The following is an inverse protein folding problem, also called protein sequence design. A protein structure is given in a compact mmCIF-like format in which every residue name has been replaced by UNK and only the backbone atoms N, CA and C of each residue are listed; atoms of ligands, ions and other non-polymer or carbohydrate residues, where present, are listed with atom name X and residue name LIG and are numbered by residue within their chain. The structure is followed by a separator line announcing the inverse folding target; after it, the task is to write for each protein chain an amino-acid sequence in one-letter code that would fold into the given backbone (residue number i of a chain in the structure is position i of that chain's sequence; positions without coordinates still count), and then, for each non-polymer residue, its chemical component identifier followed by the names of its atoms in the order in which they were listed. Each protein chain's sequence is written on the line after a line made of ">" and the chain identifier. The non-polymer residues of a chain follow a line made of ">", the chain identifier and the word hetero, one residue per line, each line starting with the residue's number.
data_IF_473615496240
#
_entry.id   IF_473615496240
#
_cell.length_a   1.000
_cell.length_b   1.000
_cell.length_c   1.000
_cell.angle_alpha   90.00
_cell.angle_beta   90.00
_cell.angle_gamma   90.00
#
_symmetry.space_group_name_H-M   'P 1'
#
loop_
_entity.id
_entity.type
_entity.pdbx_description
1 polymer ?
#
# COMPACT_ATOMS: atom_id res chain seq x y z
N UNK A 1 20.70 -20.45 -7.12
CA UNK A 1 21.36 -20.32 -5.48
C UNK A 1 21.50 -18.50 -5.04
N UNK A 2 21.56 -18.53 -4.38
CA UNK A 2 21.34 -16.44 -3.99
C UNK A 2 22.84 -16.83 -3.73
N UNK A 3 23.64 -15.48 -4.13
CA UNK A 3 24.77 -15.03 -4.23
C UNK A 3 25.33 -14.97 -2.78
N UNK A 4 26.73 -15.36 -2.07
CA UNK A 4 27.03 -15.60 -0.47
C UNK A 4 26.98 -13.95 -0.58
N UNK A 5 27.17 -12.92 -1.46
CA UNK A 5 27.40 -11.65 -0.75
C UNK A 5 26.15 -10.91 -0.22
N UNK A 6 24.99 -11.99 -0.14
CA UNK A 6 23.43 -11.11 0.49
C UNK A 6 23.70 -11.22 2.19
N UNK A 7 24.58 -11.92 2.87
CA UNK A 7 24.30 -12.18 3.86
C UNK A 7 25.57 -11.95 4.51
N UNK A 8 26.62 -11.54 4.39
CA UNK A 8 27.67 -11.29 4.37
C UNK A 8 27.89 -10.15 5.54
N UNK A 9 27.79 -10.25 6.40
CA UNK A 9 28.08 -8.59 7.49
C UNK A 9 29.18 -7.82 7.27
N UNK A 10 30.33 -8.25 6.41
CA UNK A 10 31.91 -7.32 6.21
C UNK A 10 31.68 -7.22 4.66
N UNK A 11 30.15 -7.25 4.23
CA UNK A 11 29.86 -6.80 2.55
C UNK A 11 30.42 -4.92 2.26
N UNK A 12 30.96 -4.79 1.40
CA UNK A 12 32.17 -3.63 0.82
C UNK A 12 30.36 -2.59 0.68
N UNK A 13 30.62 -1.08 1.32
CA UNK A 13 29.53 -0.31 0.99
C UNK A 13 29.13 0.14 -0.42
N UNK A 14 30.42 -0.26 -1.40
CA UNK A 14 30.48 -0.73 -2.98
C UNK A 14 29.61 -1.79 -3.48
N UNK A 15 30.36 -3.06 -3.21
CA UNK A 15 29.28 -3.83 -3.59
C UNK A 15 27.78 -3.84 -2.71
N UNK A 16 27.60 -3.33 -1.62
CA UNK A 16 26.29 -3.14 -1.09
C UNK A 16 25.33 -1.68 -2.17
N UNK A 17 25.98 -1.26 -2.63
CA UNK A 17 25.71 -0.21 -3.75
C UNK A 17 25.14 -1.09 -4.81
N UNK A 18 25.84 -1.93 -5.78
CA UNK A 18 25.36 -2.31 -6.49
C UNK A 18 24.88 -3.31 -6.39
N UNK A 19 24.36 -3.71 -5.32
CA UNK A 19 23.26 -4.79 -5.22
C UNK A 19 22.23 -3.80 -4.73
N UNK A 20 21.84 -2.52 -4.28
CA UNK A 20 20.60 -2.10 -4.26
C UNK A 20 20.21 -1.68 -5.44
N UNK A 21 21.59 -1.20 -6.86
CA UNK A 21 21.01 -1.27 -7.85
C UNK A 21 20.31 -1.94 -8.76
N UNK A 22 20.83 -3.67 -8.40
CA UNK A 22 20.40 -4.61 -9.32
C UNK A 22 19.06 -5.52 -8.66
N UNK A 23 19.33 -5.60 -7.61
CA UNK A 23 18.39 -6.29 -6.59
C UNK A 23 18.26 -5.70 -4.92
N UNK A 24 17.43 -4.36 -5.06
CA UNK A 24 16.99 -3.44 -4.14
C UNK A 24 16.26 -4.55 -2.97
N UNK A 25 15.82 -5.80 -2.87
CA UNK A 25 15.23 -6.73 -1.65
C UNK A 25 16.25 -7.37 -1.62
N UNK A 26 17.71 -7.84 -1.93
CA UNK A 26 18.76 -8.43 -1.46
C UNK A 26 19.43 -7.67 -0.95
N UNK A 27 19.60 -6.32 -1.38
CA UNK A 27 20.15 -5.60 -0.53
C UNK A 27 19.45 -5.07 1.02
N UNK A 28 18.44 -5.23 1.28
CA UNK A 28 17.44 -4.84 2.79
C UNK A 28 17.47 -5.86 3.30
N UNK A 29 17.85 -7.44 2.65
CA UNK A 29 18.26 -8.45 3.58
C UNK A 29 19.73 -8.88 4.01
N UNK A 30 20.65 -7.38 3.63
CA UNK A 30 22.11 -7.77 4.20
C UNK A 30 21.96 -7.19 5.50
N UNK A 31 22.96 -7.81 6.79
CA UNK A 31 22.63 -7.12 8.06
C UNK A 31 23.47 -5.74 8.38
N UNK A 32 24.83 -5.60 7.26
CA UNK A 32 25.25 -4.28 7.04
C UNK A 32 24.63 -3.22 6.64
N UNK A 33 23.45 -3.05 5.67
CA UNK A 33 22.44 -2.38 5.04
C UNK A 33 22.42 -1.25 5.68
N UNK A 34 21.77 -1.78 7.13
CA UNK A 34 21.41 -0.37 8.33
C UNK A 34 22.56 0.13 8.46
N UNK A 35 23.37 0.40 8.65
CA UNK A 35 24.51 0.80 9.05
C UNK A 35 24.85 1.59 7.73
N UNK A 36 25.07 1.52 6.42
CA UNK A 36 24.66 2.02 5.29
C UNK A 36 24.09 3.22 5.50
N UNK A 37 22.78 3.13 5.97
CA UNK A 37 21.70 4.26 5.53
C UNK A 37 22.27 5.20 6.26
N UNK A 38 22.60 4.20 7.77
CA UNK A 38 22.81 5.56 9.34
C UNK A 38 23.80 6.61 8.36
N UNK A 39 24.91 6.00 7.98
CA UNK A 39 25.99 6.23 7.05
C UNK A 39 25.39 7.71 6.23
N UNK A 40 25.06 7.14 5.34
CA UNK A 40 24.04 7.77 4.33
C UNK A 40 22.70 7.70 4.06
N UNK A 41 21.82 8.82 4.70
CA UNK A 41 20.64 8.76 4.89
C UNK A 41 19.65 8.80 3.35
N UNK A 42 20.53 9.59 2.67
CA UNK A 42 20.04 9.96 1.19
C UNK A 42 20.75 8.65 0.28
N UNK A 43 21.05 7.82 0.64
CA UNK A 43 21.74 6.46 -0.26
C UNK A 43 20.51 5.69 -0.87
N UNK A 44 19.38 6.09 -0.54
CA UNK A 44 17.89 5.12 -1.02
C UNK A 44 17.49 6.55 -1.89
N UNK A 45 17.99 7.04 -2.97
CA UNK A 45 17.65 8.07 -3.96
C UNK A 45 16.52 7.26 -4.82
N UNK A 46 16.64 6.51 -5.45
CA UNK A 46 15.34 6.05 -5.88
C UNK A 46 14.37 6.95 -6.54
N UNK A 47 13.96 6.60 -7.77
CA UNK A 47 12.67 7.01 -8.16
C UNK A 47 11.41 6.44 -7.61
N UNK A 48 10.65 7.38 -6.80
CA UNK A 48 9.43 6.98 -6.51
C UNK A 48 8.94 5.69 -7.46
N UNK A 49 8.59 5.18 -8.58
CA UNK A 49 8.36 4.19 -9.30
C UNK A 49 9.02 2.91 -8.43
N UNK A 50 10.33 3.04 -8.47
CA UNK A 50 10.94 1.62 -7.63
C UNK A 50 10.92 1.55 -6.70
N UNK A 51 10.67 2.86 -5.98
CA UNK A 51 10.23 2.64 -4.25
C UNK A 51 8.85 2.09 -3.90
N UNK A 52 7.73 2.32 -5.51
CA UNK A 52 6.69 1.74 -5.13
C UNK A 52 6.75 -0.20 -5.39
N UNK A 53 7.91 -0.37 -6.60
CA UNK A 53 8.15 -1.74 -6.78
C UNK A 53 8.89 -2.79 -5.73
N UNK A 54 9.85 -1.65 -5.00
CA UNK A 54 10.00 -2.35 -3.47
C UNK A 54 9.47 -2.70 -2.48
N UNK A 55 8.57 -1.76 -2.23
CA UNK A 55 7.30 -1.54 -1.35
C UNK A 55 5.87 -2.85 -1.85
N UNK A 56 6.53 -3.94 -2.99
CA UNK A 56 5.18 -4.62 -3.34
C UNK A 56 6.24 -6.01 -2.83
N UNK A 57 7.28 -6.01 -2.10
CA UNK A 57 8.11 -7.78 -1.47
C UNK A 57 7.15 -7.34 0.40
N UNK A 58 6.42 -8.34 0.22
CA UNK A 58 5.92 -8.52 1.82
C UNK A 58 7.30 -8.25 2.73
N UNK A 59 8.20 -8.85 2.36
CA UNK A 59 9.47 -9.50 3.66
C UNK A 59 10.07 -8.88 3.45
N UNK A 60 10.34 -7.05 3.18
CA UNK A 60 10.73 -6.15 3.39
C UNK A 60 11.15 -5.69 5.01
N UNK A 61 12.07 -5.44 5.77
CA UNK A 61 12.62 -5.23 6.87
C UNK A 61 11.70 -3.81 7.11
N UNK A 62 11.24 -4.19 8.81
CA UNK A 62 10.18 -3.41 9.10
C UNK A 62 11.10 -1.63 9.36
N UNK A 63 12.02 -1.59 9.76
CA UNK A 63 13.04 -0.05 9.87
C UNK A 63 12.80 0.16 8.37
N UNK A 64 12.86 -0.42 6.97
CA UNK A 64 12.93 0.55 5.97
C UNK A 64 11.39 0.83 5.55
N UNK A 65 10.43 -0.22 5.70
CA UNK A 65 9.21 0.40 5.37
C UNK A 65 8.83 1.62 6.28
N UNK A 66 9.63 2.02 7.78
CA UNK A 66 9.32 3.19 8.63
C UNK A 66 9.85 4.44 7.77
N UNK A 67 10.92 4.38 7.76
CA UNK A 67 11.92 5.16 6.72
C UNK A 67 11.15 5.45 5.41
N UNK A 68 9.96 4.82 4.59
CA UNK A 68 9.71 4.99 3.60
C UNK A 68 8.15 5.50 3.53
N UNK A 69 7.64 5.31 4.67
CA UNK A 69 6.52 5.91 5.46
C UNK A 69 6.82 7.17 5.55
N UNK A 70 7.80 7.99 5.82
CA UNK A 70 8.12 9.18 6.13
C UNK A 70 8.52 10.22 4.76
N UNK A 71 8.78 9.52 3.64
CA UNK A 71 9.01 9.41 2.36
C UNK A 71 8.41 11.21 1.99
N UNK A 72 9.04 11.87 1.36
CA UNK A 72 8.44 13.29 0.54
C UNK A 72 7.47 12.94 -0.37
N UNK A 73 7.85 11.82 -1.24
CA UNK A 73 6.72 11.65 -2.14
C UNK A 73 5.60 11.17 -1.68
N UNK A 74 4.19 11.51 -2.04
CA UNK A 74 3.25 11.35 -1.46
C UNK A 74 2.53 9.58 -1.26
N UNK A 75 2.50 9.06 -2.22
CA UNK A 75 2.53 7.97 -2.81
C UNK A 75 3.22 7.15 -2.57
N UNK A 76 4.17 6.95 -2.25
CA UNK A 76 5.68 6.56 -1.03
C UNK A 76 4.94 6.20 -0.04
N UNK A 77 5.09 7.09 0.80
CA UNK A 77 4.66 7.14 1.60
C UNK A 77 3.37 6.96 1.92
N UNK A 78 2.53 6.73 1.59
CA UNK A 78 0.93 6.25 1.70
C UNK A 78 0.87 4.61 1.16
N UNK A 79 2.14 4.03 0.18
CA UNK A 79 1.77 2.61 -0.34
C UNK A 79 2.95 2.16 1.10
N UNK A 80 3.46 2.84 2.07
CA UNK A 80 4.67 2.32 3.19
C UNK A 80 3.73 1.88 4.21
N UNK A 81 3.19 2.98 4.24
CA UNK A 81 2.11 3.14 5.56
C UNK A 81 0.96 2.11 5.85
N UNK A 82 0.30 1.60 4.26
CA UNK A 82 -0.02 0.51 3.95
C UNK A 82 0.16 -1.27 3.79
N UNK A 83 1.94 -1.27 4.15
CA UNK A 83 2.48 -2.15 4.11
C UNK A 83 2.41 -3.07 5.50
N UNK A 84 2.58 -4.96 4.65
CA UNK A 84 2.09 -5.39 5.66
C UNK A 84 3.04 -5.33 6.89
N UNK A 85 4.38 -5.10 6.43
CA UNK A 85 5.60 -5.35 7.75
C UNK A 85 5.18 -3.57 9.14
N UNK A 86 4.45 -2.82 8.70
CA UNK A 86 4.04 -1.95 9.22
C UNK A 86 2.38 -2.03 9.57
N UNK A 87 1.55 -2.14 8.70
CA UNK A 87 0.14 -2.10 8.99
C UNK A 87 -0.15 -3.06 9.84
N UNK A 88 0.64 -4.33 9.65
CA UNK A 88 0.56 -5.74 10.15
C UNK A 88 -0.09 -6.57 8.47
N UNK A 89 -0.46 -8.05 9.37
CA UNK A 89 -1.73 -8.71 8.08
C UNK A 89 -2.88 -7.73 8.15
N UNK A 90 -2.94 -7.84 7.57
CA UNK A 90 -4.82 -7.19 7.46
C UNK A 90 -5.49 -8.56 8.05
N UNK A 91 -5.54 -9.31 9.56
CA UNK A 91 -6.59 -9.66 9.74
C UNK A 91 -7.66 -9.15 9.79
N UNK A 92 -8.71 -10.20 9.75
CA UNK A 92 -10.51 -9.67 10.20
C UNK A 92 -10.51 -8.81 11.61
N UNK A 93 -10.76 -7.65 11.93
CA UNK A 93 -11.41 -7.13 10.93
C UNK A 93 -10.95 -5.76 10.43
N UNK A 94 -9.74 -5.44 9.41
CA UNK A 94 -9.32 -4.71 8.75
C UNK A 94 -10.62 -3.91 8.00
N UNK A 95 -11.50 -4.12 8.11
CA UNK A 95 -13.17 -3.36 7.27
C UNK A 95 -13.33 -2.34 8.47
N UNK A 96 -13.22 -2.78 9.53
CA UNK A 96 -13.50 -1.59 10.63
C UNK A 96 -12.49 -0.18 10.50
N UNK A 97 -11.80 -1.11 10.24
CA UNK A 97 -10.59 1.05 10.54
C UNK A 97 -10.83 1.46 8.77
N UNK A 98 -11.02 0.60 7.58
CA UNK A 98 -11.76 1.10 6.36
C UNK A 98 -12.83 1.99 6.55
N UNK A 99 -13.48 1.22 7.42
CA UNK A 99 -15.13 2.04 7.78
C UNK A 99 -14.55 3.40 8.61
N UNK A 100 -13.76 3.56 9.57
CA UNK A 100 -13.70 4.82 9.62
C UNK A 100 -13.14 5.58 9.35
N UNK A 101 -12.24 5.67 8.78
CA UNK A 101 -11.80 6.37 7.54
C UNK A 101 -12.22 6.98 6.71
N UNK A 102 -13.47 6.50 5.94
CA UNK A 102 -14.65 7.16 5.21
C UNK A 102 -15.59 8.07 5.78
N UNK A 103 -15.00 9.24 5.29
CA UNK A 103 -15.65 10.64 6.47
C UNK A 103 -17.17 10.58 5.86
N UNK A 104 -17.65 10.78 6.56
CA UNK A 104 -19.14 10.95 6.38
C UNK A 104 -19.89 11.86 5.06
N UNK A 105 -18.79 12.81 4.96
CA UNK A 105 -19.16 13.56 4.06
C UNK A 105 -18.78 12.81 2.13
N UNK A 106 -17.95 12.09 2.64
CA UNK A 106 -17.99 10.76 1.76
C UNK A 106 -19.23 9.95 1.17
N UNK A 107 -19.59 9.55 2.32
CA UNK A 107 -20.91 8.61 1.87
C UNK A 107 -22.37 9.48 1.54
N UNK A 108 -22.39 10.81 1.99
CA UNK A 108 -23.32 11.54 1.83
C UNK A 108 -23.31 11.60 -0.22
N UNK A 109 -22.08 12.06 -0.50
CA UNK A 109 -22.25 11.74 -2.14
C UNK A 109 -21.33 11.00 -2.72
N UNK A 110 -21.07 9.83 -2.37
CA UNK A 110 -19.60 8.65 -2.89
C UNK A 110 -19.73 9.04 -4.53
N UNK A 111 -20.48 9.33 -5.29
CA UNK A 111 -20.24 9.23 -6.94
C UNK A 111 -19.09 10.01 -6.94
N UNK A 112 -18.87 11.55 -6.13
CA UNK A 112 -18.08 12.60 -6.42
C UNK A 112 -16.95 12.58 -5.71
N UNK A 113 -16.31 11.42 -5.36
CA UNK A 113 -14.74 10.88 -4.32
C UNK A 113 -14.38 10.93 -5.71
N UNK A 114 -12.80 11.86 -5.55
CA UNK A 114 -12.11 11.61 -7.40
C UNK A 114 -11.50 10.18 -6.88
N UNK A 115 -11.11 9.84 -5.62
CA UNK A 115 -10.19 8.09 -5.27
C UNK A 115 -11.57 6.89 -5.61
N UNK A 116 -11.30 6.36 -6.94
CA UNK A 116 -12.25 5.10 -7.00
C UNK A 116 -12.40 4.04 -5.83
N UNK A 117 -11.37 4.20 -5.14
CA UNK A 117 -11.57 3.18 -3.65
C UNK A 117 -12.18 4.21 -2.62
N UNK A 118 -12.28 5.05 -2.98
CA UNK A 118 -13.46 6.30 -1.62
C UNK A 118 -14.92 5.55 -2.39
N UNK A 119 -14.84 5.48 -3.34
CA UNK A 119 -16.58 5.39 -4.24
C UNK A 119 -16.65 3.89 -3.87
N UNK A 120 -15.88 2.80 -4.02
CA UNK A 120 -15.91 1.12 -3.42
C UNK A 120 -16.01 0.88 -2.69
N UNK A 121 -15.21 1.82 -1.16
CA UNK A 121 -15.85 1.71 0.11
C UNK A 121 -17.11 2.04 0.57
N UNK A 122 -17.90 3.37 -0.57
CA UNK A 122 -18.99 3.43 -0.30
C UNK A 122 -19.91 2.52 -0.50
N UNK A 123 -20.00 1.81 -1.80
CA UNK A 123 -20.28 0.80 -2.29
C UNK A 123 -20.38 -0.54 -1.55
N UNK A 124 -19.61 -0.83 -0.85
CA UNK A 124 -19.33 -1.54 0.34
C UNK A 124 -19.83 -1.29 1.74
N UNK A 125 -20.44 0.30 2.04
CA UNK A 125 -20.87 0.52 3.46
C UNK A 125 -22.46 -0.04 3.53
N UNK A 126 -22.87 -0.62 4.53
CA UNK A 126 -24.08 -0.74 4.84
C UNK A 126 -25.28 0.42 5.13
N UNK A 127 -24.32 1.38 5.24
CA UNK A 127 -24.80 2.93 5.50
C UNK A 127 -25.32 3.59 3.90
N UNK A 128 -25.12 2.45 2.59
CA UNK A 128 -25.08 3.45 1.83
C UNK A 128 -26.60 3.32 1.31
N UNK A 129 -27.18 3.74 0.68
CA UNK A 129 -28.57 3.47 0.37
C UNK A 129 -29.09 2.90 -0.94
N UNK A 130 -29.84 2.75 -0.78
CA UNK A 130 -30.26 1.96 -2.64
C UNK A 130 -30.32 2.72 -3.41
N UNK A 131 -30.84 3.92 -3.61
CA UNK A 131 -30.56 5.33 -4.26
C UNK A 131 -28.88 5.36 -4.55
N UNK A 132 -28.38 5.14 -3.77
CA UNK A 132 -26.81 5.81 -3.89
C UNK A 132 -25.98 4.84 -4.44
N UNK A 133 -26.55 3.29 -4.14
CA UNK A 133 -25.97 2.14 -5.22
C UNK A 133 -26.60 2.47 -6.78
N UNK A 134 -27.78 2.64 -7.25
CA UNK A 134 -27.95 2.88 -8.48
C UNK A 134 -26.82 3.84 -8.99
N UNK A 135 -26.57 5.04 -8.50
CA UNK A 135 -25.98 5.43 -8.65
C UNK A 135 -24.28 5.11 -9.15
N UNK A 136 -24.16 4.41 -7.83
CA UNK A 136 -22.56 3.71 -7.89
C UNK A 136 -22.33 2.48 -9.13
N UNK A 137 -23.95 2.50 -9.60
CA UNK A 137 -23.62 0.99 -10.57
C UNK A 137 -23.37 1.41 -11.98
N UNK A 138 -23.30 3.38 -12.03
CA UNK A 138 -23.29 3.97 -13.32
C UNK A 138 -21.92 3.94 -13.27
N UNK A 139 -20.83 3.96 -12.14
CA UNK A 139 -19.63 4.40 -11.95
C UNK A 139 -18.47 3.76 -13.08
N UNK A 140 -17.40 4.89 -13.57
CA UNK A 140 -16.36 4.92 -14.73
C UNK A 140 -15.50 3.23 -14.44
N UNK A 141 -15.36 3.06 -13.29
CA UNK A 141 -14.39 1.95 -12.46
C UNK A 141 -15.58 0.89 -12.39
N UNK A 142 -14.16 0.06 -12.79
CA UNK A 142 -15.52 -2.19 -13.07
C UNK A 142 -15.82 -2.12 -11.87
N UNK A 143 -14.77 -1.89 -10.24
CA UNK A 143 -15.17 -2.64 -9.24
C UNK A 143 -16.18 -2.08 -8.64
N UNK A 144 -16.43 -0.72 -8.66
CA UNK A 144 -17.54 -0.01 -8.36
C UNK A 144 -18.82 -0.12 -8.29
N UNK A 145 -19.13 -0.70 -9.65
CA UNK A 145 -19.94 -1.21 -10.32
C UNK A 145 -20.16 -2.60 -9.87
N UNK A 146 -19.44 -3.46 -9.85
CA UNK A 146 -20.01 -4.82 -9.22
C UNK A 146 -19.99 -4.98 -8.23
N UNK A 147 -19.33 -4.10 -7.18
CA UNK A 147 -19.78 -4.38 -5.67
C UNK A 147 -20.97 -3.75 -5.60
N UNK A 148 -21.76 -2.09 -6.41
CA UNK A 148 -23.05 -1.46 -6.13
C UNK A 148 -24.20 -2.83 -6.41
N UNK A 149 -23.89 -3.54 -7.75
CA UNK A 149 -24.71 -4.33 -8.32
C UNK A 149 -24.61 -5.50 -7.59
N UNK A 150 -23.85 -6.32 -6.69
CA UNK A 150 -24.07 -7.37 -5.51
C UNK A 150 -24.80 -7.00 -4.55
N UNK A 151 -24.71 -6.08 -4.19
CA UNK A 151 -25.47 -5.12 -3.06
C UNK A 151 -27.44 -5.11 -3.25
N UNK A 152 -27.26 -4.66 -4.23
CA UNK A 152 -28.50 -4.40 -4.59
C UNK A 152 -29.16 -5.78 -5.12
N UNK A 153 -28.54 -6.72 -5.62
CA UNK A 153 -29.01 -7.87 -5.66
C UNK A 153 -29.10 -9.08 -4.49
N UNK A 154 -28.41 -8.55 -3.42
CA UNK A 154 -28.41 -9.30 -1.95
C UNK A 154 -29.77 -8.02 -1.18
N UNK A 155 -29.90 -7.23 -1.28
CA UNK A 155 -31.20 -6.70 -0.94
C UNK A 155 -32.43 -7.01 -1.31
N UNK A 156 -32.35 -7.90 -2.37
CA UNK A 156 -33.77 -8.19 -3.77
C UNK A 156 -33.78 -9.22 -3.39
N UNK A 157 -33.08 -10.33 -2.85
CA UNK A 157 -33.20 -11.60 -2.38
C UNK A 157 -33.88 -11.54 -0.19
N UNK A 158 -34.04 -10.86 -0.16
CA UNK A 158 -34.77 -10.71 0.93
C UNK A 158 -36.30 -10.31 1.19
#
# INVERSE_FOLDING_TARGET
>A
MKPPEIFDPNTSPETLRRLARRDPVAFCQNPAAPLLLLENPLFFHFHPVRLLQILRNESLPGWLVAHLALHRATCVREAAQLHIALAGEATEPWTGKCRASASASTLRRPWRANRWQDRLLAAQSPSTTRQQLHQLKRDGNRYVRYSAQQRLLADASC
#
